data_IF_366773457429
#
_entry.id   IF_366773457429
#
_cell.length_a   1.000
_cell.length_b   1.000
_cell.length_c   1.000
_cell.angle_alpha   90.00
_cell.angle_beta   90.00
_cell.angle_gamma   90.00
#
_symmetry.space_group_name_H-M   'P 1'
#
loop_
_entity.id
_entity.type
_entity.pdbx_description
1 polymer ?
#
# COMPACT_ATOMS: atom_id res chain seq x y z
N UNK A 1 -29.99 -27.07 -0.14
CA UNK A 1 -30.41 -26.23 0.81
C UNK A 1 -29.31 -25.61 1.08
N UNK A 2 -29.04 -24.28 0.91
CA UNK A 2 -28.01 -23.40 1.65
C UNK A 2 -28.70 -23.00 2.96
N UNK A 3 -28.08 -22.85 4.37
CA UNK A 3 -28.22 -21.83 5.54
C UNK A 3 -28.79 -20.84 5.33
N UNK A 4 -29.84 -19.96 5.19
CA UNK A 4 -29.88 -18.69 5.65
C UNK A 4 -29.34 -17.84 6.86
N UNK A 5 -28.12 -17.19 6.22
CA UNK A 5 -27.47 -16.35 7.53
C UNK A 5 -28.07 -15.26 7.76
N UNK A 6 -28.83 -15.51 9.03
CA UNK A 6 -29.97 -14.17 9.55
C UNK A 6 -29.11 -12.83 10.26
N UNK A 7 -28.99 -12.12 9.69
CA UNK A 7 -28.21 -10.58 9.88
C UNK A 7 -28.50 -9.98 11.59
N UNK A 8 -29.04 -11.28 12.13
CA UNK A 8 -29.87 -10.70 13.95
C UNK A 8 -28.53 -10.54 14.86
N UNK A 9 -27.37 -11.26 14.95
CA UNK A 9 -26.79 -11.58 15.78
C UNK A 9 -25.52 -11.33 15.57
N UNK A 10 -24.95 -10.21 15.03
CA UNK A 10 -23.86 -9.98 15.40
C UNK A 10 -23.14 -9.28 16.78
N UNK A 11 -22.81 -9.99 17.38
CA UNK A 11 -22.49 -9.26 19.11
C UNK A 11 -21.30 -8.42 18.28
N UNK A 12 -20.93 -7.43 19.33
CA UNK A 12 -19.64 -6.71 19.21
C UNK A 12 -18.39 -7.80 19.53
N UNK A 13 -17.54 -7.84 18.33
CA UNK A 13 -16.76 -7.96 18.16
C UNK A 13 -15.55 -8.09 19.40
N UNK A 14 -15.96 -8.79 20.40
CA UNK A 14 -14.38 -8.16 21.71
C UNK A 14 -13.46 -8.18 21.42
N UNK A 15 -12.32 -7.26 21.78
CA UNK A 15 -11.46 -6.39 21.72
C UNK A 15 -10.28 -7.29 22.00
N UNK A 16 -10.27 -8.89 22.40
CA UNK A 16 -9.48 -10.23 22.25
C UNK A 16 -9.67 -10.91 21.05
N UNK A 17 -10.28 -10.35 19.89
CA UNK A 17 -10.44 -10.54 18.70
C UNK A 17 -9.32 -9.92 18.21
N UNK A 18 -8.58 -8.67 18.31
CA UNK A 18 -7.62 -8.07 17.65
C UNK A 18 -6.40 -8.60 18.08
N UNK A 19 -5.75 -9.07 19.17
CA UNK A 19 -5.22 -10.53 19.11
C UNK A 19 -5.40 -12.15 18.87
N UNK A 20 -4.90 -12.35 17.75
CA UNK A 20 -4.84 -13.46 16.89
C UNK A 20 -3.62 -14.37 17.42
N UNK A 21 -3.59 -14.67 18.13
CA UNK A 21 -2.34 -15.60 18.86
C UNK A 21 -2.61 -17.02 17.84
N UNK A 22 -1.44 -17.14 17.08
CA UNK A 22 -2.20 -18.77 16.60
C UNK A 22 -1.64 -19.67 17.74
N UNK A 23 -2.45 -20.62 17.58
CA UNK A 23 -2.04 -21.65 18.47
C UNK A 23 -0.55 -22.03 18.19
N UNK A 24 -0.07 -21.94 19.58
CA UNK A 24 2.07 -22.96 19.52
C UNK A 24 1.07 -24.60 19.65
N UNK A 25 1.48 -24.85 18.47
CA UNK A 25 1.22 -26.61 18.46
C UNK A 25 3.01 -26.77 19.46
N UNK A 26 2.89 -26.84 20.60
CA UNK A 26 3.82 -27.69 21.58
C UNK A 26 4.22 -28.88 20.36
N UNK A 27 4.92 -29.39 19.48
CA UNK A 27 5.38 -30.16 18.72
C UNK A 27 7.42 -30.25 18.68
N UNK A 28 7.71 -30.76 19.75
CA UNK A 28 9.32 -30.66 19.64
C UNK A 28 9.24 -31.96 18.28
N UNK A 29 9.57 -31.25 17.03
CA UNK A 29 10.10 -31.72 15.98
C UNK A 29 11.51 -31.90 16.27
N UNK A 30 12.05 -33.46 15.76
CA UNK A 30 13.61 -33.46 15.24
C UNK A 30 14.19 -32.78 14.10
N UNK A 31 14.97 -31.85 13.93
CA UNK A 31 15.45 -31.05 12.91
C UNK A 31 15.81 -32.19 12.16
N UNK A 32 14.90 -32.81 11.23
CA UNK A 32 15.47 -33.26 9.61
C UNK A 32 15.73 -31.95 9.20
N UNK A 33 17.48 -32.39 8.10
CA UNK A 33 17.73 -31.34 7.38
C UNK A 33 16.28 -31.28 5.94
N UNK A 34 15.33 -30.60 6.10
CA UNK A 34 14.65 -30.48 4.76
C UNK A 34 15.33 -29.51 4.04
N UNK A 35 15.61 -30.15 2.94
CA UNK A 35 16.11 -29.64 1.85
C UNK A 35 15.15 -28.58 1.53
N UNK A 36 15.30 -27.52 1.44
CA UNK A 36 14.34 -25.95 1.60
C UNK A 36 14.26 -26.12 -0.29
N UNK A 37 13.10 -26.66 -0.07
CA UNK A 37 12.56 -26.67 -1.82
C UNK A 37 12.61 -24.48 -2.02
N UNK A 38 12.82 -24.23 -3.41
CA UNK A 38 13.04 -22.72 -3.19
C UNK A 38 11.33 -22.39 -4.13
N UNK A 39 11.08 -21.27 -2.85
CA UNK A 39 9.32 -20.43 -3.67
C UNK A 39 9.84 -20.77 -4.98
N UNK A 40 8.04 -21.27 -5.35
CA UNK A 40 7.55 -20.86 -6.98
C UNK A 40 6.82 -19.59 -6.69
N UNK A 41 7.48 -18.84 -8.05
CA UNK A 41 7.47 -17.48 -8.65
C UNK A 41 6.76 -17.66 -10.05
N UNK A 42 5.27 -17.08 -9.90
CA UNK A 42 4.40 -17.34 -10.96
C UNK A 42 3.93 -16.07 -11.38
N UNK A 43 3.59 -15.47 -12.36
CA UNK A 43 3.94 -13.81 -12.81
C UNK A 43 2.21 -13.94 -12.75
N UNK A 44 1.90 -12.70 -11.78
CA UNK A 44 0.31 -12.68 -11.33
C UNK A 44 -0.66 -12.51 -12.41
N UNK A 45 -0.17 -11.13 -13.76
CA UNK A 45 -1.19 -10.33 -14.51
C UNK A 45 0.26 -10.20 -15.70
N UNK A 46 -0.19 -10.07 -17.22
CA UNK A 46 0.27 -10.09 -18.00
C UNK A 46 1.60 -8.53 -17.87
N UNK A 47 1.58 -7.81 -17.14
CA UNK A 47 1.97 -6.97 -16.98
C UNK A 47 2.92 -6.27 -15.78
N UNK A 48 2.44 -6.70 -14.40
CA UNK A 48 3.01 -6.80 -13.43
C UNK A 48 2.29 -7.75 -12.28
N UNK A 49 3.44 -8.15 -11.41
CA UNK A 49 3.12 -8.85 -10.03
C UNK A 49 3.39 -10.02 -10.10
N UNK A 50 4.03 -10.83 -9.38
CA UNK A 50 4.55 -12.06 -9.19
C UNK A 50 3.78 -12.96 -7.77
N UNK A 51 3.21 -14.08 -8.17
CA UNK A 51 2.26 -14.77 -7.10
C UNK A 51 3.60 -15.31 -6.43
N UNK A 52 3.96 -15.90 -5.21
CA UNK A 52 5.55 -16.26 -4.40
C UNK A 52 4.58 -17.57 -3.79
N UNK A 53 4.75 -18.99 -3.46
CA UNK A 53 4.62 -20.04 -3.12
C UNK A 53 5.53 -20.40 -2.66
N UNK A 54 5.17 -21.98 -1.33
CA UNK A 54 6.22 -22.52 -0.89
C UNK A 54 7.45 -21.43 -0.11
N UNK A 55 6.85 -20.57 0.47
CA UNK A 55 7.20 -20.07 1.10
C UNK A 55 6.13 -19.42 2.09
N UNK A 56 7.22 -20.03 3.95
CA UNK A 56 6.70 -19.70 4.91
C UNK A 56 6.92 -18.90 5.69
N UNK A 57 6.32 -17.76 5.68
CA UNK A 57 6.68 -16.20 6.54
C UNK A 57 6.60 -16.02 8.19
N UNK A 58 6.00 -17.39 8.55
CA UNK A 58 6.29 -17.15 9.96
C UNK A 58 7.64 -17.48 10.64
N UNK A 59 8.51 -18.42 9.39
CA UNK A 59 9.75 -18.94 9.61
C UNK A 59 10.59 -18.12 9.49
N UNK A 60 11.94 -18.30 10.10
CA UNK A 60 12.80 -17.78 9.78
C UNK A 60 13.40 -18.10 8.04
N UNK A 61 13.62 -16.85 7.09
CA UNK A 61 14.19 -17.47 6.03
C UNK A 61 15.35 -17.20 5.73
N UNK A 62 15.90 -18.64 5.15
CA UNK A 62 17.51 -18.10 4.39
C UNK A 62 17.53 -17.23 3.52
N UNK A 63 18.89 -17.05 3.68
CA UNK A 63 19.72 -15.90 2.80
C UNK A 63 19.27 -15.93 1.35
N UNK A 64 19.30 -17.15 0.89
CA UNK A 64 18.59 -17.36 -0.52
C UNK A 64 17.46 -16.83 -0.94
N UNK A 65 17.09 -17.35 -0.24
CA UNK A 65 15.36 -17.26 -0.61
C UNK A 65 15.34 -15.97 -0.35
N UNK A 66 15.49 -15.10 0.60
CA UNK A 66 15.58 -13.65 1.05
C UNK A 66 16.10 -12.85 -0.06
N UNK A 67 17.26 -13.28 -1.06
CA UNK A 67 17.89 -12.85 -1.81
C UNK A 67 16.56 -12.62 -3.10
N UNK A 68 16.81 -13.96 -3.37
CA UNK A 68 15.00 -14.51 -4.53
C UNK A 68 14.16 -13.54 -4.51
N UNK A 69 13.66 -13.15 -2.97
CA UNK A 69 12.22 -12.51 -3.09
C UNK A 69 12.85 -10.97 -3.46
N UNK A 70 13.93 -10.77 -3.12
CA UNK A 70 14.24 -9.12 -3.44
C UNK A 70 14.23 -8.78 -4.79
N UNK A 71 15.30 -9.95 -5.31
CA UNK A 71 15.16 -9.92 -6.93
C UNK A 71 13.85 -10.00 -7.55
N UNK A 72 12.99 -10.72 -7.13
CA UNK A 72 11.16 -10.80 -7.70
C UNK A 72 11.07 -9.76 -7.23
N UNK A 73 11.33 -9.17 -6.23
CA UNK A 73 10.09 -7.75 -5.73
C UNK A 73 10.78 -6.31 -6.84
N UNK A 74 12.28 -6.50 -7.01
CA UNK A 74 12.50 -5.32 -7.70
C UNK A 74 12.20 -5.63 -9.30
N UNK A 75 12.21 -6.86 -9.60
CA UNK A 75 11.38 -7.38 -11.26
C UNK A 75 9.96 -7.03 -11.45
N UNK A 76 9.53 -7.45 -10.16
CA UNK A 76 7.65 -7.56 -10.54
C UNK A 76 6.51 -6.50 -10.29
N UNK A 77 7.68 -5.59 -9.19
CA UNK A 77 6.57 -4.36 -8.47
C UNK A 77 6.06 -5.22 -7.40
N UNK A 78 5.23 -5.87 -7.34
CA UNK A 78 4.32 -6.25 -6.48
C UNK A 78 4.07 -7.92 -6.58
N UNK A 79 4.39 -8.32 -5.40
CA UNK A 79 4.38 -10.23 -4.56
C UNK A 79 3.16 -10.34 -3.60
N UNK A 80 2.44 -11.18 -4.19
CA UNK A 80 1.36 -11.70 -3.44
C UNK A 80 1.89 -12.97 -2.88
N UNK A 81 1.72 -13.25 -1.84
CA UNK A 81 1.72 -14.22 -0.77
C UNK A 81 0.77 -14.79 -0.28
N UNK A 82 -0.05 -15.99 -0.66
CA UNK A 82 -1.38 -16.12 -0.35
C UNK A 82 -1.30 -17.14 0.93
N UNK A 83 -1.88 -17.46 1.55
CA UNK A 83 -2.33 -18.28 3.09
C UNK A 83 -1.27 -17.87 3.46
N UNK A 84 -0.83 -17.10 4.28
CA UNK A 84 0.34 -16.50 5.56
C UNK A 84 -0.88 -16.19 6.42
N UNK A 85 -0.94 -17.42 7.23
CA UNK A 85 -1.34 -16.94 8.53
C UNK A 85 -0.51 -16.66 9.69
N UNK A 86 0.16 -15.23 9.77
CA UNK A 86 1.21 -14.57 10.43
C UNK A 86 1.18 -13.65 11.41
N UNK A 87 1.96 -14.20 12.26
CA UNK A 87 1.58 -12.87 13.48
C UNK A 87 1.83 -11.14 13.25
N UNK A 88 2.10 -10.67 13.77
CA UNK A 88 2.35 -9.03 14.05
C UNK A 88 4.04 -9.04 13.89
N UNK A 89 4.51 -9.81 14.65
CA UNK A 89 6.16 -10.06 15.18
C UNK A 89 6.35 -10.93 14.12
N UNK A 90 5.81 -11.50 13.31
CA UNK A 90 6.74 -12.47 12.08
C UNK A 90 6.61 -11.52 10.67
N UNK A 91 4.95 -10.75 10.90
CA UNK A 91 5.20 -9.66 9.48
C UNK A 91 6.05 -8.45 9.72
N UNK A 92 6.17 -8.03 10.65
CA UNK A 92 7.76 -7.06 11.00
C UNK A 92 9.32 -7.81 10.55
N UNK A 93 8.94 -9.11 10.99
CA UNK A 93 10.20 -9.67 10.90
C UNK A 93 10.53 -9.66 9.45
N UNK A 94 10.00 -10.13 8.99
CA UNK A 94 9.28 -10.08 7.05
C UNK A 94 9.68 -9.05 6.41
N UNK A 95 9.18 -7.81 7.19
CA UNK A 95 9.25 -6.66 6.13
C UNK A 95 11.09 -6.21 6.69
N UNK A 96 11.35 -6.33 7.55
CA UNK A 96 12.68 -6.23 8.14
C UNK A 96 14.02 -7.11 7.24
N UNK A 97 13.67 -8.24 6.47
CA UNK A 97 14.30 -8.63 5.29
C UNK A 97 14.46 -7.59 4.01
N UNK A 98 13.35 -6.40 4.04
CA UNK A 98 13.77 -5.75 3.33
C UNK A 98 14.44 -4.19 3.22
N UNK A 99 14.28 -4.25 4.55
CA UNK A 99 14.97 -1.82 4.78
C UNK A 99 14.00 -2.27 5.88
N UNK A 100 14.31 -0.97 6.54
CA UNK A 100 14.05 -0.54 7.68
C UNK A 100 12.64 -0.51 7.70
N UNK A 101 11.71 -1.01 8.96
CA UNK A 101 10.06 -0.89 8.84
C UNK A 101 10.12 0.75 9.36
N UNK A 102 9.32 1.50 9.06
CA UNK A 102 8.73 2.78 9.78
C UNK A 102 7.90 2.47 10.49
N UNK A 103 8.01 3.31 11.61
CA UNK A 103 7.27 3.64 12.45
C UNK A 103 5.46 4.48 11.94
N UNK A 104 4.39 4.32 11.48
CA UNK A 104 3.39 4.94 10.97
C UNK A 104 3.31 6.13 12.56
N UNK A 105 2.74 7.07 11.33
CA UNK A 105 2.14 7.97 12.54
C UNK A 105 1.14 7.23 12.73
N UNK A 106 0.87 8.58 13.84
CA UNK A 106 -1.14 8.52 14.63
C UNK A 106 -1.62 8.77 13.55
N UNK A 107 -2.27 8.33 12.74
CA UNK A 107 -3.43 8.45 11.47
C UNK A 107 -4.71 8.74 12.49
N UNK A 108 -5.86 9.81 11.50
CA UNK A 108 -7.61 9.83 12.29
C UNK A 108 -7.57 8.38 12.26
N UNK A 109 -8.05 7.65 12.40
CA UNK A 109 -9.31 6.15 12.87
C UNK A 109 -8.02 5.47 12.56
N UNK A 110 -6.70 5.40 13.19
CA UNK A 110 -5.70 4.65 12.65
C UNK A 110 -5.79 3.82 14.56
N UNK A 111 -5.38 2.34 14.61
CA UNK A 111 -5.15 1.95 16.00
C UNK A 111 -3.74 1.38 15.95
N UNK A 112 -3.06 1.81 16.48
CA UNK A 112 -1.30 1.50 16.58
C UNK A 112 -0.80 0.74 18.34
N UNK A 113 -1.30 -0.92 17.60
CA UNK A 113 -1.09 -1.86 19.16
C UNK A 113 0.87 -2.08 19.36
N UNK A 114 1.24 -1.57 18.07
CA UNK A 114 2.91 -1.91 17.64
C UNK A 114 3.51 -0.90 17.20
N UNK A 115 4.36 -0.43 17.50
CA UNK A 115 5.62 0.87 16.71
C UNK A 115 5.16 0.93 15.08
N UNK A 116 5.51 -0.22 14.62
CA UNK A 116 5.79 -0.87 13.40
C UNK A 116 4.53 -1.16 12.38
N UNK A 117 3.36 -1.24 12.75
CA UNK A 117 2.01 -1.48 12.15
C UNK A 117 0.58 -0.63 11.88
N UNK A 118 0.29 -0.23 10.94
CA UNK A 118 -0.77 0.14 11.06
C UNK A 118 -1.74 -0.40 10.44
N UNK A 119 -2.67 -0.05 11.19
CA UNK A 119 -4.06 -1.28 11.35
C UNK A 119 -5.16 -0.14 10.68
N UNK A 120 -5.47 -0.63 9.35
CA UNK A 120 -6.20 -0.45 8.28
C UNK A 120 -7.71 -0.85 8.54
N UNK A 121 -8.55 -0.31 9.28
CA UNK A 121 -9.72 -1.05 10.36
C UNK A 121 -10.96 0.04 9.70
N UNK A 122 -12.63 -0.66 9.73
CA UNK A 122 -13.22 0.26 9.76
C UNK A 122 -14.79 0.08 10.75
N UNK A 123 -14.10 -0.08 12.24
CA UNK A 123 -15.14 -0.57 13.18
C UNK A 123 -14.28 0.41 14.40
N UNK A 124 -14.58 0.72 15.88
CA UNK A 124 -13.75 1.48 16.67
C UNK A 124 -13.51 0.81 17.70
N UNK A 125 -13.21 0.93 18.58
CA UNK A 125 -12.65 0.53 19.86
C UNK A 125 -13.59 -0.60 20.68
N UNK A 126 -14.88 -0.37 20.84
CA UNK A 126 -15.81 -0.65 21.27
C UNK A 126 -16.64 -1.98 20.22
N UNK A 127 -15.82 -1.91 19.11
CA UNK A 127 -16.08 -3.12 17.95
C UNK A 127 -17.68 -2.83 16.85
N UNK A 128 -17.98 -1.80 17.11
CA UNK A 128 -19.26 -0.75 16.13
C UNK A 128 -18.39 -0.37 15.06
N UNK A 129 -19.32 -0.83 13.64
CA UNK A 129 -18.84 -0.29 12.50
C UNK A 129 -18.77 0.80 12.63
N UNK A 130 -18.31 1.77 11.91
CA UNK A 130 -18.38 2.79 11.15
C UNK A 130 -19.42 3.41 10.52
N UNK A 131 -20.30 4.28 10.91
CA UNK A 131 -21.32 4.72 10.28
C UNK A 131 -20.60 5.32 8.68
N UNK A 132 -21.82 5.34 8.26
CA UNK A 132 -21.05 6.08 6.24
C UNK A 132 -20.92 7.38 6.27
N UNK A 133 -21.85 7.96 7.21
CA UNK A 133 -21.15 9.50 6.84
C UNK A 133 -20.72 10.08 8.07
N UNK A 134 -19.80 9.06 9.18
CA UNK A 134 -19.18 9.98 9.87
C UNK A 134 -17.73 10.19 9.33
N UNK A 135 -17.24 10.88 10.19
CA UNK A 135 -15.23 11.63 9.23
C UNK A 135 -14.39 10.50 9.41
N UNK A 136 -14.33 9.59 10.13
CA UNK A 136 -13.38 7.74 9.82
C UNK A 136 -13.67 7.79 8.80
N UNK A 137 -15.21 7.18 8.31
CA UNK A 137 -15.81 6.92 7.02
C UNK A 137 -15.28 7.45 5.38
N UNK A 138 -15.52 9.25 6.05
CA UNK A 138 -15.16 10.10 4.78
C UNK A 138 -13.98 10.23 4.79
N UNK A 139 -12.95 10.04 5.90
CA UNK A 139 -11.52 9.57 5.56
C UNK A 139 -10.71 8.76 5.22
N UNK A 140 -11.58 7.27 5.24
CA UNK A 140 -11.25 6.14 4.11
C UNK A 140 -11.52 6.30 2.63
N UNK A 141 -12.66 7.00 2.51
CA UNK A 141 -13.23 7.46 1.21
C UNK A 141 -12.07 8.11 0.23
N UNK A 142 -10.71 8.85 1.21
CA UNK A 142 -10.05 9.11 0.38
C UNK A 142 -9.15 8.31 0.02
N UNK A 143 -8.52 7.01 0.60
CA UNK A 143 -8.21 5.81 -0.32
C UNK A 143 -8.76 5.04 -1.38
N UNK A 144 -9.92 5.56 -1.89
CA UNK A 144 -10.38 5.41 -2.89
C UNK A 144 -9.15 6.26 -4.30
N UNK A 145 -8.89 7.23 -4.26
CA UNK A 145 -7.97 7.45 -4.75
C UNK A 145 -7.26 7.31 -5.62
N UNK A 146 -6.42 7.29 -6.49
CA UNK A 146 -4.85 6.60 -6.45
C UNK A 146 -3.92 6.84 -6.11
N UNK A 147 -3.04 6.50 -5.42
CA UNK A 147 -2.08 7.05 -4.83
C UNK A 147 -0.88 5.68 -4.18
N UNK A 148 0.20 6.62 -3.99
CA UNK A 148 1.48 5.59 -3.69
C UNK A 148 1.79 6.30 -1.94
N UNK A 149 2.02 5.23 -1.27
CA UNK A 149 2.29 5.58 0.07
C UNK A 149 3.49 6.83 0.26
N UNK A 150 3.39 8.05 0.35
CA UNK A 150 4.23 8.90 1.44
C UNK A 150 4.71 9.70 0.40
N UNK A 151 3.72 9.69 -0.37
CA UNK A 151 4.53 10.84 -1.98
C UNK A 151 4.19 12.07 -1.54
N UNK A 152 4.00 12.30 -0.59
CA UNK A 152 3.68 13.85 0.01
C UNK A 152 5.03 13.78 1.16
N UNK A 153 5.54 13.22 1.34
CA UNK A 153 6.71 13.32 2.11
C UNK A 153 7.84 13.57 1.61
N UNK A 154 9.00 14.57 2.01
CA UNK A 154 10.60 14.36 1.39
C UNK A 154 10.85 12.99 0.94
N UNK A 155 10.79 12.31 1.68
CA UNK A 155 11.43 11.00 1.25
C UNK A 155 10.12 9.71 1.96
N UNK A 156 9.59 9.45 0.37
CA UNK A 156 8.58 8.38 0.28
C UNK A 156 8.80 6.99 1.29
N UNK A 157 8.13 6.69 1.22
CA UNK A 157 8.07 4.97 1.75
C UNK A 157 8.71 4.29 0.30
N UNK A 158 9.38 3.16 0.49
CA UNK A 158 9.73 2.43 -0.64
C UNK A 158 9.05 1.60 -0.79
N UNK A 159 8.22 0.60 -0.02
CA UNK A 159 7.20 -0.09 -0.17
C UNK A 159 6.77 -0.67 1.23
N UNK A 160 5.28 -1.26 0.47
CA UNK A 160 4.59 -1.72 1.77
C UNK A 160 3.95 -2.91 1.93
N UNK A 161 4.21 -3.41 2.66
CA UNK A 161 3.39 -4.62 3.00
C UNK A 161 2.16 -4.99 3.75
N UNK A 162 0.72 -5.18 3.15
CA UNK A 162 -0.47 -5.43 3.33
C UNK A 162 -0.56 -6.56 3.90
N UNK A 163 -1.43 -7.18 4.72
CA UNK A 163 -1.57 -8.41 5.27
C UNK A 163 -3.44 -8.62 5.87
N UNK A 164 -4.21 -9.37 5.19
CA UNK A 164 -5.13 -9.65 5.39
C UNK A 164 -5.98 -10.47 6.68
N UNK A 165 -6.20 -9.74 7.50
CA UNK A 165 -6.91 -10.49 8.94
C UNK A 165 -8.12 -10.75 8.85
N UNK A 166 -9.13 -9.87 8.55
CA UNK A 166 -10.64 -9.78 8.54
C UNK A 166 -10.93 -9.20 7.04
N UNK A 167 -11.86 -9.70 6.04
CA UNK A 167 -12.01 -9.71 4.75
C UNK A 167 -13.53 -9.68 4.83
N UNK A 168 -14.20 -8.55 3.90
CA UNK A 168 -16.02 -8.81 3.86
C UNK A 168 -16.34 -9.21 2.87
N UNK A 169 -16.96 -10.45 2.46
CA UNK A 169 -17.80 -10.87 1.88
C UNK A 169 -17.81 -10.63 0.23
N UNK A 170 -18.21 -9.40 0.23
CA UNK A 170 -18.37 -8.57 -0.60
C UNK A 170 -17.36 -7.08 -0.63
N UNK A 171 -17.19 -6.64 -1.88
CA UNK A 171 -16.07 -5.43 -1.74
C UNK A 171 -14.58 -5.61 -1.27
N UNK A 172 -13.91 -4.24 -0.78
CA UNK A 172 -13.38 -4.13 -0.16
C UNK A 172 -11.92 -4.48 -0.56
N UNK A 173 -11.76 -5.06 -1.82
CA UNK A 173 -10.61 -5.49 -2.52
C UNK A 173 -9.31 -4.04 -2.43
N UNK A 174 -8.69 -4.40 -3.28
CA UNK A 174 -7.24 -3.32 -3.23
C UNK A 174 -7.05 -3.41 -4.88
N UNK A 175 -6.98 -2.64 -5.48
CA UNK A 175 -6.64 -2.00 -6.85
C UNK A 175 -4.93 -1.89 -6.94
N UNK A 176 -4.07 -1.89 -7.55
CA UNK A 176 -3.04 -1.50 -7.98
C UNK A 176 -2.79 -1.16 -9.23
N UNK A 177 -1.78 -0.45 -9.71
CA UNK A 177 -1.80 -0.20 -11.26
C UNK A 177 -0.09 -0.27 -11.57
N UNK A 178 0.30 -0.55 -12.22
CA UNK A 178 1.60 -0.03 -12.76
C UNK A 178 2.45 1.22 -13.37
N UNK A 179 3.50 1.73 -12.58
CA UNK A 179 3.60 2.64 -12.57
C UNK A 179 4.50 2.55 -14.08
N UNK A 180 5.32 1.56 -14.09
CA UNK A 180 5.89 1.10 -15.05
C UNK A 180 5.44 0.76 -16.43
N UNK A 181 4.40 0.37 -16.43
CA UNK A 181 3.69 -0.24 -17.63
C UNK A 181 3.27 1.29 -18.21
N UNK A 182 2.45 1.78 -17.06
CA UNK A 182 2.03 3.09 -17.46
C UNK A 182 3.40 3.86 -18.43
N UNK A 183 4.29 4.49 -17.38
CA UNK A 183 5.72 4.88 -18.51
C UNK A 183 5.44 4.62 -20.05
N UNK A 184 6.03 3.49 -19.88
CA UNK A 184 6.30 2.05 -21.61
C UNK A 184 4.96 2.50 -22.26
N UNK A 185 3.51 2.38 -21.77
CA UNK A 185 2.17 2.81 -22.80
C UNK A 185 2.23 4.50 -23.00
N UNK A 186 3.09 5.73 -22.63
CA UNK A 186 3.01 6.76 -23.02
C UNK A 186 3.71 6.62 -24.19
N UNK A 187 2.90 8.15 -25.03
CA UNK A 187 3.93 8.37 -26.36
C UNK A 187 5.45 8.40 -26.21
N UNK A 188 6.15 8.35 -27.51
CA UNK A 188 7.37 8.98 -27.16
C UNK A 188 7.83 10.15 -26.81
N UNK A 189 6.49 10.96 -27.53
CA UNK A 189 6.38 12.38 -27.29
C UNK A 189 6.40 13.39 -25.63
N UNK A 190 4.91 11.88 -25.20
CA UNK A 190 4.89 12.81 -24.13
C UNK A 190 5.93 11.59 -22.48
N UNK A 191 6.60 10.65 -23.06
CA UNK A 191 8.15 10.55 -22.56
C UNK A 191 9.36 10.96 -22.26
N UNK A 192 9.57 12.42 -23.84
CA UNK A 192 10.27 12.86 -23.51
C UNK A 192 9.94 14.38 -23.11
N UNK A 193 8.46 14.53 -22.92
CA UNK A 193 8.27 15.87 -22.38
C UNK A 193 7.83 15.26 -20.51
N UNK A 194 7.79 14.59 -20.00
CA UNK A 194 7.80 14.18 -18.47
C UNK A 194 9.33 13.58 -18.15
N UNK A 195 10.27 13.45 -18.60
CA UNK A 195 11.75 12.57 -18.76
C UNK A 195 12.45 13.51 -17.38
N UNK A 196 12.19 15.10 -17.32
CA UNK A 196 13.46 15.63 -17.23
C UNK A 196 12.34 16.43 -16.04
N UNK A 197 10.94 16.39 -16.16
CA UNK A 197 9.80 17.05 -15.03
C UNK A 197 9.70 16.62 -13.62
N UNK A 198 9.19 17.84 -12.78
CA UNK A 198 8.60 17.15 -11.86
C UNK A 198 7.60 17.74 -11.51
N UNK A 199 6.66 17.23 -10.07
CA UNK A 199 5.54 17.38 -9.65
C UNK A 199 5.77 17.71 -8.53
N UNK A 200 4.42 18.81 -7.78
CA UNK A 200 4.70 19.02 -6.49
C UNK A 200 3.76 18.65 -5.84
N UNK A 201 4.25 17.56 -4.91
CA UNK A 201 3.28 16.76 -3.81
C UNK A 201 2.83 17.31 -2.49
N UNK A 202 1.76 17.48 -2.54
CA UNK A 202 1.27 17.78 -0.81
C UNK A 202 -0.03 16.95 -0.22
N UNK A 203 -0.27 16.87 0.65
CA UNK A 203 -0.53 16.17 1.65
C UNK A 203 -1.85 16.46 1.42
N UNK A 204 -2.80 17.62 1.56
CA UNK A 204 -3.65 18.19 1.05
C UNK A 204 -4.58 18.10 0.23
N UNK A 205 -3.79 18.32 -0.83
CA UNK A 205 -3.88 18.25 -2.61
C UNK A 205 -4.88 17.34 -2.55
N UNK A 206 -4.53 16.09 -1.85
CA UNK A 206 -5.12 14.57 -2.02
C UNK A 206 -6.71 14.80 -1.78
N UNK A 207 -6.81 15.93 -0.66
CA UNK A 207 -8.62 15.30 -0.25
C UNK A 207 -9.09 16.91 -0.36
N UNK A 208 -8.46 17.75 -1.18
CA UNK A 208 -8.98 19.26 -1.32
C UNK A 208 -10.56 19.09 -1.56
N UNK A 209 -11.44 17.92 -2.09
CA UNK A 209 -12.91 18.03 -2.37
C UNK A 209 -13.61 17.11 -1.31
N UNK A 210 -13.17 17.13 0.02
CA UNK A 210 -13.13 16.65 1.05
C UNK A 210 -13.37 18.00 2.15
N UNK A 211 -14.62 18.02 2.73
CA UNK A 211 -14.36 19.16 3.49
C UNK A 211 -14.53 19.04 5.14
N UNK A 212 -13.11 18.25 5.00
CA UNK A 212 -13.02 17.73 6.51
C UNK A 212 -11.58 18.06 6.95
N UNK A 213 -10.83 18.58 7.72
CA UNK A 213 -9.79 19.02 8.18
C UNK A 213 -9.11 17.91 8.68
N UNK A 214 -8.30 17.12 7.78
CA UNK A 214 -7.29 15.74 8.33
C UNK A 214 -6.19 15.92 9.45
N UNK A 215 -5.90 17.26 9.21
CA UNK A 215 -4.29 17.23 10.30
C UNK A 215 -5.01 19.39 10.59
N UNK A 216 -4.47 19.20 12.21
CA UNK A 216 -4.09 20.36 12.86
C UNK A 216 -3.19 21.30 12.09
N UNK A 217 -2.87 22.72 12.76
CA UNK A 217 -2.12 23.33 11.22
C UNK A 217 -0.26 23.09 11.97
N UNK A 218 -0.44 22.53 13.00
CA UNK A 218 1.14 22.14 13.62
C UNK A 218 1.48 20.90 12.46
N UNK A 219 0.20 19.71 12.37
CA UNK A 219 0.49 18.71 11.80
C UNK A 219 0.93 18.83 10.10
N UNK A 220 0.35 19.94 9.99
CA UNK A 220 0.10 20.33 8.67
C UNK A 220 1.72 20.58 8.16
N UNK A 221 2.19 21.74 9.11
CA UNK A 221 3.51 22.25 8.89
C UNK A 221 4.80 20.66 8.84
N UNK A 222 4.57 19.83 8.95
CA UNK A 222 5.56 18.97 9.25
C UNK A 222 5.66 18.20 7.71
N UNK A 223 4.29 18.68 6.74
CA UNK A 223 4.45 18.16 5.42
C UNK A 223 4.30 19.29 4.60
N UNK A 224 5.56 20.09 4.23
CA UNK A 224 5.36 20.96 3.48
C UNK A 224 5.01 20.56 1.73
N UNK A 225 4.81 21.00 1.19
CA UNK A 225 5.06 20.54 -0.38
C UNK A 225 6.24 20.19 -0.74
N UNK A 226 6.44 19.17 -1.53
CA UNK A 226 7.70 18.19 -1.88
C UNK A 226 7.43 17.67 -3.03
N UNK A 227 8.26 18.13 -3.94
CA UNK A 227 8.66 18.29 -5.42
C UNK A 227 9.55 16.11 -5.74
N UNK A 228 9.02 15.65 -6.50
CA UNK A 228 9.60 14.69 -7.08
C UNK A 228 9.40 14.34 -8.36
N UNK A 229 10.54 13.80 -9.20
CA UNK A 229 10.44 13.50 -10.41
C UNK A 229 9.61 12.87 -11.18
N UNK A 230 8.94 13.30 -12.54
CA UNK A 230 7.76 12.27 -12.58
C UNK A 230 8.04 10.96 -13.47
N UNK A 231 9.35 11.23 -13.57
CA UNK A 231 9.86 9.57 -14.18
C UNK A 231 10.80 9.13 -12.74
N UNK A 232 10.45 7.99 -12.41
CA UNK A 232 11.26 7.66 -11.64
C UNK A 232 11.95 6.15 -12.11
N UNK A 233 13.57 6.44 -11.74
CA UNK A 233 14.32 5.35 -12.61
C UNK A 233 14.68 4.14 -11.14
N UNK A 234 14.26 2.94 -11.18
CA UNK A 234 14.75 2.20 -10.52
C UNK A 234 16.52 1.87 -10.57
N UNK A 235 17.40 2.20 -9.65
CA UNK A 235 18.73 2.03 -9.39
C UNK A 235 19.10 1.14 -10.28
N UNK A 236 18.45 -0.37 -9.51
CA UNK A 236 19.07 -1.96 -9.36
C UNK A 236 18.53 -2.34 -10.98
N UNK A 237 17.71 -2.15 -11.46
CA UNK A 237 17.42 -3.00 -12.82
C UNK A 237 17.20 -1.50 -13.85
N UNK A 238 17.29 -0.06 -13.94
CA UNK A 238 17.02 0.71 -14.70
C UNK A 238 15.36 0.96 -15.28
N UNK A 239 14.49 -0.03 -14.36
CA UNK A 239 12.86 0.13 -15.48
C UNK A 239 12.70 1.82 -14.59
N UNK A 240 12.04 2.39 -15.77
CA UNK A 240 11.36 3.40 -15.30
C UNK A 240 9.99 3.60 -15.30
N UNK A 241 9.11 4.41 -14.21
CA UNK A 241 7.96 4.49 -13.53
C UNK A 241 7.42 6.20 -13.43
N UNK A 242 5.74 6.07 -14.07
CA UNK A 242 5.26 7.29 -14.29
C UNK A 242 4.86 7.40 -12.84
N UNK A 243 5.88 8.51 -12.05
CA UNK A 243 5.77 8.73 -10.52
C UNK A 243 4.70 9.71 -10.45
N UNK A 244 3.50 9.34 -10.91
CA UNK A 244 2.15 10.52 -10.72
C UNK A 244 1.57 9.88 -9.44
N UNK A 245 0.32 10.50 -8.35
CA UNK A 245 -0.40 9.84 -7.76
C UNK A 245 -0.85 11.41 -7.42
N UNK A 246 -2.54 11.01 -6.61
CA UNK A 246 -3.39 11.85 -6.08
C UNK A 246 -3.09 12.99 -5.46
N UNK A 247 -1.42 12.79 -4.65
CA UNK A 247 -0.82 14.20 -3.57
C UNK A 247 -0.32 14.82 -4.94
N UNK A 248 -0.44 14.54 -6.14
CA UNK A 248 0.70 15.76 -6.96
C UNK A 248 -0.36 16.68 -7.64
N UNK A 249 -0.04 18.12 -6.96
CA UNK A 249 -1.05 19.37 -6.90
C UNK A 249 -0.41 19.69 -8.48
N UNK A 250 0.46 20.19 -9.09
CA UNK A 250 1.08 20.78 -10.31
C UNK A 250 2.36 20.10 -10.52
N UNK A 251 2.68 20.67 -12.42
CA UNK A 251 4.11 20.50 -12.78
C UNK A 251 4.92 21.64 -12.47
N UNK A 252 6.10 21.59 -11.58
CA UNK A 252 7.05 22.55 -11.22
C UNK A 252 7.46 23.31 -12.74
N UNK A 253 7.38 25.10 -12.42
CA UNK A 253 7.36 25.57 -13.42
C UNK A 253 6.68 25.59 -14.29
N UNK A 254 5.30 25.10 -14.35
CA UNK A 254 3.98 25.03 -15.31
C UNK A 254 3.11 25.80 -14.62
N UNK A 255 2.11 26.16 -15.09
CA UNK A 255 0.62 26.52 -15.00
C UNK A 255 0.17 26.12 -13.63
N UNK A 256 -0.64 26.36 -12.63
CA UNK A 256 -0.78 25.29 -11.78
C UNK A 256 -2.05 24.89 -12.13
N UNK A 257 -2.73 25.30 -12.72
CA UNK A 257 -4.27 24.76 -12.66
C UNK A 257 -4.24 23.96 -14.51
N UNK A 258 -3.78 24.18 -14.96
CA UNK A 258 -2.99 23.54 -15.82
C UNK A 258 -2.47 22.15 -15.69
N UNK A 259 -1.64 22.15 -15.27
CA UNK A 259 -0.89 21.37 -15.25
C UNK A 259 -1.58 20.30 -14.12
N UNK A 260 -2.11 20.59 -12.99
CA UNK A 260 -3.25 19.62 -12.39
C UNK A 260 -3.83 18.99 -13.01
N UNK A 261 -4.76 19.42 -13.80
CA UNK A 261 -5.39 18.77 -14.66
C UNK A 261 -4.79 17.56 -15.97
N UNK A 262 -3.56 18.34 -16.33
CA UNK A 262 -2.86 17.21 -16.82
C UNK A 262 -2.14 16.23 -15.86
N UNK A 263 -1.62 16.07 -14.57
CA UNK A 263 -1.50 15.21 -13.75
C UNK A 263 -2.79 13.92 -13.27
N UNK A 264 -4.33 15.06 -13.36
CA UNK A 264 -5.15 13.99 -13.15
C UNK A 264 -5.37 13.01 -14.75
N UNK A 265 -5.52 14.01 -15.98
CA UNK A 265 -5.49 12.58 -16.65
C UNK A 265 -4.19 11.58 -16.81
N UNK A 266 -3.06 11.99 -16.29
CA UNK A 266 -2.31 10.89 -16.45
C UNK A 266 -2.25 9.89 -15.61
N UNK A 267 -2.92 10.37 -14.26
CA UNK A 267 -3.45 9.60 -13.34
C UNK A 267 -4.54 8.48 -13.89
N UNK A 268 -5.31 9.10 -14.74
CA UNK A 268 -6.47 8.45 -15.21
C UNK A 268 -5.97 7.30 -16.03
N UNK A 269 -4.88 7.97 -16.55
CA UNK A 269 -4.01 6.89 -17.63
C UNK A 269 -3.45 6.26 -17.22
N UNK A 270 -2.86 6.04 -16.06
CA UNK A 270 -1.64 5.13 -14.95
C UNK A 270 -3.29 3.85 -14.55
N UNK A 271 -4.63 4.44 -14.15
CA UNK A 271 -5.70 3.52 -13.87
C UNK A 271 -5.98 2.76 -14.77
N UNK A 272 -5.80 3.04 -15.90
CA UNK A 272 -6.57 1.88 -17.17
C UNK A 272 -6.48 0.65 -17.01
N UNK A 273 -7.30 -0.33 -16.80
CA UNK A 273 -7.76 -1.50 -16.17
C UNK A 273 -6.45 -2.71 -17.10
N UNK A 274 -5.52 -2.63 -18.50
CA UNK A 274 -4.92 -2.90 -19.00
C UNK A 274 -3.38 -2.64 -17.85
N UNK A 275 -3.31 -1.66 -17.22
CA UNK A 275 -2.15 -1.49 -16.25
C UNK A 275 -2.73 -1.77 -14.94
N UNK A 276 -3.51 -2.70 -14.61
CA UNK A 276 -4.20 -2.72 -13.20
C UNK A 276 -3.93 -4.07 -12.67
N UNK A 277 -4.65 -4.32 -11.36
CA UNK A 277 -4.73 -5.70 -11.26
C UNK A 277 -5.10 -5.69 -9.90
N UNK A 278 -6.36 -6.24 -9.59
CA UNK A 278 -7.71 -6.27 -8.70
C UNK A 278 -7.49 -7.08 -7.51
N UNK A 279 -7.38 -6.84 -6.58
CA UNK A 279 -6.86 -8.09 -5.78
C UNK A 279 -8.16 -7.97 -4.99
N UNK A 280 -8.25 -9.48 -4.63
CA UNK A 280 -9.87 -9.99 -4.37
C UNK A 280 -9.36 -10.82 -2.55
N UNK A 281 -9.27 -9.94 -1.37
CA UNK A 281 -8.89 -10.66 -0.83
C UNK A 281 -8.96 -11.59 0.09
N UNK A 282 -8.60 -12.58 0.42
CA UNK A 282 -8.44 -13.65 1.18
C UNK A 282 -7.99 -13.79 2.53
N UNK A 283 -8.30 -14.19 3.70
CA UNK A 283 -8.14 -13.95 4.71
C UNK A 283 -5.86 -14.73 4.70
N UNK A 284 -5.16 -13.91 5.06
CA UNK A 284 -3.73 -14.37 5.51
C UNK A 284 -2.89 -14.08 3.81
N UNK A 285 -3.97 -13.59 2.94
CA UNK A 285 -2.94 -12.62 2.14
C UNK A 285 -1.83 -11.67 2.36
N UNK A 286 -0.89 -12.18 1.83
CA UNK A 286 -0.01 -10.51 2.44
C UNK A 286 0.11 -10.05 0.69
N UNK A 287 0.69 -9.05 0.40
CA UNK A 287 0.67 -8.55 -0.98
C UNK A 287 1.84 -7.14 -0.09
N UNK A 288 2.74 -7.37 -0.98
CA UNK A 288 3.95 -6.42 -1.14
C UNK A 288 3.74 -5.72 -2.28
N UNK A 289 3.47 -4.49 -2.15
CA UNK A 289 4.16 -3.54 -3.45
C UNK A 289 5.01 -2.23 -3.36
N UNK A 290 5.51 -1.83 -4.85
CA UNK A 290 7.17 -0.90 -4.63
C UNK A 290 5.80 0.19 -5.01
N UNK A 291 6.51 1.32 -3.93
CA UNK A 291 5.33 2.56 -4.04
C UNK A 291 6.17 3.70 -4.88
N UNK A 292 7.72 2.68 -5.30
CA UNK A 292 8.51 3.50 -6.73
C UNK A 292 7.81 3.53 -7.85
N UNK A 293 6.75 2.24 -8.10
CA UNK A 293 6.70 1.53 -9.06
C UNK A 293 4.98 1.40 -9.22
N UNK A 294 3.99 1.38 -8.30
CA UNK A 294 2.94 1.15 -8.30
C UNK A 294 1.92 2.00 -7.60
N UNK A 295 0.82 2.49 -8.35
CA UNK A 295 -0.33 2.96 -7.35
C UNK A 295 -1.08 1.78 -6.73
N UNK A 296 -1.85 2.09 -6.14
CA UNK A 296 -2.78 1.79 -5.55
C UNK A 296 -4.06 2.47 -4.63
N UNK A 297 -5.49 2.01 -4.64
CA UNK A 297 -6.32 2.58 -4.04
C UNK A 297 -7.25 1.20 -3.29
N UNK A 298 -8.43 1.68 -2.61
CA UNK A 298 -8.75 0.99 -2.03
C UNK A 298 -10.37 1.27 -2.92
N UNK A 299 -10.87 -0.08 -3.24
CA UNK A 299 -12.48 -0.13 -3.87
C UNK A 299 -13.83 -0.25 -2.74
N UNK A 300 -14.97 0.07 -2.83
CA UNK A 300 -16.20 0.51 -1.92
C UNK A 300 -16.14 -0.85 -1.25
N UNK A 301 -16.12 -0.67 -0.03
CA UNK A 301 -16.89 -1.43 0.80
C UNK A 301 -17.73 -1.13 1.20
N UNK A 302 -18.52 -1.65 1.55
CA UNK A 302 -20.07 -1.20 2.49
C UNK A 302 -19.51 -1.21 3.78
N UNK A 303 -18.82 -0.03 4.51
CA UNK A 303 -17.75 0.18 5.06
C UNK A 303 -18.71 0.18 6.71
N UNK A 304 -20.05 0.21 6.53
CA UNK A 304 -20.72 0.08 7.28
C UNK A 304 -21.72 -1.23 7.60
N UNK A 305 -21.33 -2.60 6.71
CA UNK A 305 -22.30 -3.65 7.07
C UNK A 305 -21.28 -5.05 7.92
N UNK A 306 -19.71 -4.88 7.31
CA UNK A 306 -18.88 -5.86 7.26
C UNK A 306 -17.61 -5.31 8.21
N UNK A 307 -17.16 -6.14 9.00
CA UNK A 307 -15.97 -5.18 9.43
C UNK A 307 -15.06 -6.43 8.51
N UNK A 308 -13.74 -5.23 8.31
CA UNK A 308 -12.18 -5.11 7.52
C UNK A 308 -11.04 -4.83 8.44
N UNK A 309 -10.20 -5.91 8.72
CA UNK A 309 -8.36 -4.92 9.29
C UNK A 309 -7.76 -6.06 8.07
N UNK A 310 -7.16 -4.72 7.37
CA UNK A 310 -5.86 -5.26 6.80
C UNK A 310 -4.57 -4.56 7.65
N UNK A 311 -3.51 -4.76 8.08
CA UNK A 311 -2.25 -4.53 9.06
C UNK A 311 -1.28 -4.46 7.92
N UNK A 312 -0.69 -2.82 7.97
CA UNK A 312 0.42 -2.35 7.36
C UNK A 312 1.79 -2.61 7.96
N UNK A 313 3.01 -3.21 7.65
CA UNK A 313 3.85 -2.45 7.52
C UNK A 313 4.70 -1.49 5.94
N UNK A 314 5.35 -0.26 6.44
CA UNK A 314 6.32 0.35 5.06
C UNK A 314 7.52 0.53 5.64
N UNK A 315 8.47 0.27 4.58
CA UNK A 315 9.76 0.31 4.53
C UNK A 315 10.20 1.85 4.56
N UNK A 316 11.18 2.02 5.15
CA UNK A 316 11.40 3.42 4.91
C UNK A 316 12.35 3.46 3.86
N UNK A 317 12.35 4.57 3.33
CA UNK A 317 13.62 5.22 2.35
C UNK A 317 14.81 5.93 3.21
N UNK A 318 16.06 6.19 2.58
CA UNK A 318 16.62 7.13 3.81
C UNK A 318 17.30 8.02 2.66
N UNK A 319 17.04 8.54 1.66
CA UNK A 319 17.20 9.27 0.90
C UNK A 319 16.36 10.18 -0.17
N UNK A 320 15.91 11.80 -0.51
CA UNK A 320 14.45 11.96 -0.76
C UNK A 320 15.10 11.88 -2.21
N UNK A 321 14.11 11.86 -3.30
CA UNK A 321 14.23 11.53 -4.64
C UNK A 321 15.09 12.45 -5.52
N UNK A 322 14.93 13.66 -5.56
CA UNK A 322 15.82 14.73 -5.69
C UNK A 322 16.16 15.64 -4.65
N UNK A 323 17.73 16.22 -4.76
CA UNK A 323 18.14 17.39 -4.01
C UNK A 323 17.22 18.46 -3.82
N UNK A 324 17.31 19.12 -2.63
CA UNK A 324 16.25 20.32 -2.12
C UNK A 324 14.79 20.24 -2.70
N UNK A 325 14.06 18.93 -2.22
CA UNK A 325 12.85 18.29 -3.04
C UNK A 325 12.41 19.07 -2.08
N UNK A 326 12.07 19.87 -0.75
CA UNK A 326 10.69 20.36 -0.10
C UNK A 326 10.74 21.57 -0.77
N UNK A 327 9.58 22.35 -1.17
CA UNK A 327 9.05 23.05 -1.40
C UNK A 327 8.74 23.76 -0.39
N UNK A 328 9.29 25.01 0.20
CA UNK A 328 8.83 25.83 1.01
C UNK A 328 7.50 26.84 0.05
N UNK A 329 7.31 26.93 -0.70
CA UNK A 329 5.78 27.81 -1.34
C UNK A 329 5.02 27.02 -1.98
N UNK A 330 3.76 27.05 -1.81
CA UNK A 330 2.74 26.51 -2.86
C UNK A 330 2.85 27.62 -3.83
#
# INVERSE_FOLDING_TARGET
MQPHCRTRDLKPIPFSVLYYQAPTPYCRLIPTRRKTVPPSICQLTPVFGAKITXXDLSQKLNRXIVDTLKEAFEEHSLLLFPKQHISDEAHVAFTEYFGVSERPRKSFGSYHHRPNINVVINYDKEGNLYKADEPRARFRKGQRMWHTDGSYKSIPSIASILRACIVPPKGGHTQFASLRAAWNGLSKEDQKRFQNRAAVHHYAHSRRHMNIKFLSDEEAKKFPPVRHPMMRVNPLNGKKALYVSSYAAYIEGEDKTESCKELEMLLKFAGQKKFTYDHKWQVGDLVMYDNRACLHRASPXPIDKYPRILRRTNIADYRPTMANNVXHTL
#
